data_IF_119267102815
#
_entry.id   IF_119267102815
#
_cell.length_a   1.000
_cell.length_b   1.000
_cell.length_c   1.000
_cell.angle_alpha   90.00
_cell.angle_beta   90.00
_cell.angle_gamma   90.00
#
_symmetry.space_group_name_H-M   'P 1'
#
loop_
_entity.id
_entity.type
_entity.pdbx_description
1 polymer ?
#
# COMPACT_ATOMS: atom_id res chain seq x y z
N UNK A 1 11.39 -41.46 -0.33
CA UNK A 1 12.78 -42.07 -1.57
C UNK A 1 13.07 -43.50 -0.76
N UNK A 2 12.25 -44.97 -0.97
CA UNK A 2 12.74 -45.98 -0.41
C UNK A 2 14.30 -45.94 -0.96
N UNK A 3 15.47 -45.85 0.07
CA UNK A 3 16.51 -46.26 -0.50
C UNK A 3 16.85 -47.48 -0.60
N UNK A 4 16.79 -48.41 -1.10
CA UNK A 4 17.21 -49.66 -2.05
C UNK A 4 18.74 -50.05 -0.70
N UNK A 5 18.93 -50.98 -0.21
CA UNK A 5 19.98 -51.41 0.35
C UNK A 5 20.97 -51.82 -0.60
N UNK A 6 22.09 -51.35 -0.51
CA UNK A 6 23.44 -51.64 -1.61
C UNK A 6 24.61 -51.99 -1.31
N UNK A 7 24.68 -53.33 -1.71
CA UNK A 7 25.84 -54.26 -1.39
C UNK A 7 26.77 -54.07 -2.26
N UNK A 8 28.33 -53.26 -2.61
CA UNK A 8 29.32 -53.19 -2.16
C UNK A 8 30.14 -54.30 -2.60
N UNK A 9 30.85 -55.47 -3.67
CA UNK A 9 31.72 -56.71 -2.71
C UNK A 9 30.96 -57.29 -1.96
N UNK A 10 31.73 -57.10 -0.66
CA UNK A 10 31.10 -57.92 0.54
C UNK A 10 30.72 -57.42 1.67
N UNK A 11 30.27 -55.77 1.43
CA UNK A 11 29.72 -55.07 2.30
C UNK A 11 28.16 -54.48 2.10
N UNK A 12 27.81 -55.04 2.89
CA UNK A 12 25.98 -54.11 2.81
C UNK A 12 26.25 -52.57 3.52
N UNK A 13 26.17 -51.53 2.64
CA UNK A 13 25.98 -50.05 2.68
C UNK A 13 25.45 -49.66 3.67
N UNK A 14 25.70 -48.95 4.59
CA UNK A 14 24.34 -48.93 5.66
C UNK A 14 25.10 -47.94 6.64
N UNK A 15 24.17 -47.89 7.56
CA UNK A 15 24.46 -46.74 9.12
C UNK A 15 25.85 -47.84 10.05
N UNK A 16 25.47 -49.13 9.77
CA UNK A 16 26.73 -50.24 10.21
C UNK A 16 26.56 -51.08 8.93
N UNK A 17 28.47 -50.62 8.86
CA UNK A 17 28.18 -52.18 7.24
C UNK A 17 28.56 -53.31 7.84
N UNK A 18 27.95 -54.06 6.73
CA UNK A 18 27.36 -55.79 7.45
C UNK A 18 28.29 -56.44 6.34
N UNK A 19 29.10 -57.54 6.75
CA UNK A 19 30.39 -58.23 5.79
C UNK A 19 29.02 -59.68 5.74
N UNK A 20 28.78 -59.75 4.54
CA UNK A 20 27.98 -60.51 3.42
C UNK A 20 28.27 -62.09 4.31
N UNK A 21 27.48 -62.45 4.26
CA UNK A 21 27.90 -64.34 4.77
C UNK A 21 28.07 -64.51 6.48
N UNK A 22 28.39 -63.08 7.18
CA UNK A 22 27.96 -63.15 8.60
C UNK A 22 26.66 -63.45 9.21
N UNK A 23 26.23 -63.94 10.38
CA UNK A 23 25.26 -64.16 11.27
C UNK A 23 24.71 -62.57 10.87
N UNK A 24 25.44 -61.25 11.36
CA UNK A 24 24.24 -59.93 11.57
C UNK A 24 23.99 -60.04 9.55
N UNK A 25 24.57 -60.70 8.79
CA UNK A 25 24.00 -59.99 7.24
C UNK A 25 22.81 -61.41 7.23
N UNK A 26 22.73 -62.52 7.84
CA UNK A 26 21.43 -63.13 7.48
C UNK A 26 20.43 -62.97 8.71
N UNK A 27 20.38 -62.17 10.03
CA UNK A 27 19.57 -62.13 10.59
C UNK A 27 19.04 -60.52 9.90
N UNK A 28 19.73 -59.45 9.49
CA UNK A 28 19.23 -58.59 8.13
C UNK A 28 18.59 -58.82 7.07
N UNK A 29 18.73 -60.38 6.75
CA UNK A 29 17.78 -61.04 5.22
C UNK A 29 16.67 -61.50 6.32
N UNK A 30 16.75 -62.13 7.24
CA UNK A 30 15.45 -62.52 7.68
C UNK A 30 14.59 -61.65 8.68
N UNK A 31 14.83 -59.79 8.62
CA UNK A 31 14.32 -59.40 9.00
C UNK A 31 12.94 -58.97 8.29
N UNK A 32 11.51 -59.05 8.73
CA UNK A 32 10.06 -59.08 7.53
C UNK A 32 10.21 -57.62 6.79
N UNK A 33 11.25 -56.53 7.52
CA UNK A 33 11.28 -54.95 7.19
C UNK A 33 12.39 -55.22 5.65
N UNK A 34 12.97 -56.11 5.46
CA UNK A 34 14.00 -56.36 4.25
C UNK A 34 13.54 -57.13 3.47
N UNK A 35 13.10 -56.30 2.00
CA UNK A 35 12.23 -56.76 1.23
C UNK A 35 12.68 -56.87 -0.42
N UNK A 36 14.00 -55.97 -0.17
CA UNK A 36 14.85 -55.96 -1.37
C UNK A 36 16.36 -55.35 -1.34
N UNK A 37 17.29 -55.51 -2.00
CA UNK A 37 18.57 -55.03 -1.79
C UNK A 37 19.22 -55.02 -3.41
N UNK A 38 20.32 -54.06 -3.71
CA UNK A 38 20.98 -53.96 -4.51
C UNK A 38 22.08 -54.58 -4.92
N UNK A 39 22.56 -55.48 -5.09
CA UNK A 39 24.03 -56.29 -5.32
C UNK A 39 24.76 -55.56 -6.60
N UNK A 40 25.99 -55.17 -6.06
CA UNK A 40 26.87 -54.38 -7.25
C UNK A 40 28.43 -54.78 -6.82
N UNK A 41 29.05 -55.78 -8.64
CA UNK A 41 30.32 -56.51 -8.16
C UNK A 41 31.46 -55.14 -8.85
N UNK A 42 30.51 -54.35 -9.57
CA UNK A 42 31.53 -53.35 -10.46
C UNK A 42 30.81 -52.41 -10.88
N UNK A 43 31.13 -51.15 -11.58
CA UNK A 43 30.08 -49.68 -11.93
C UNK A 43 29.34 -50.65 -13.23
N UNK A 44 29.51 -51.43 -13.67
CA UNK A 44 28.72 -52.45 -14.86
C UNK A 44 27.97 -53.17 -14.52
N UNK A 45 27.80 -53.92 -13.36
CA UNK A 45 27.40 -54.83 -13.29
C UNK A 45 26.80 -55.00 -11.96
N UNK A 46 25.46 -54.70 -12.18
CA UNK A 46 24.83 -54.32 -10.93
C UNK A 46 23.18 -55.31 -11.06
N UNK A 47 22.74 -55.99 -9.63
CA UNK A 47 20.97 -56.71 -10.07
C UNK A 47 20.40 -56.61 -8.46
N UNK A 48 19.12 -56.30 -8.93
CA UNK A 48 18.50 -56.18 -7.74
C UNK A 48 17.88 -57.70 -7.22
N UNK A 49 17.96 -57.67 -5.94
CA UNK A 49 17.42 -58.77 -5.06
C UNK A 49 16.10 -58.70 -4.60
N UNK A 50 15.25 -59.50 -5.05
CA UNK A 50 13.53 -59.11 -4.38
C UNK A 50 13.38 -60.52 -3.20
N UNK A 51 12.83 -60.53 -2.21
CA UNK A 51 12.59 -61.42 -1.74
C UNK A 51 11.05 -61.69 -1.66
N UNK A 52 10.46 -63.22 -1.75
CA UNK A 52 8.92 -63.82 -2.15
C UNK A 52 8.66 -64.97 -0.83
N UNK A 53 7.83 -64.18 -0.28
CA UNK A 53 7.22 -64.86 0.75
C UNK A 53 6.72 -66.04 0.13
N UNK A 54 6.49 -67.04 1.24
CA UNK A 54 5.65 -68.12 0.62
C UNK A 54 4.75 -68.15 1.73
N UNK A 55 3.41 -68.93 1.37
CA UNK A 55 2.46 -69.07 3.18
C UNK A 55 3.45 -70.17 4.11
N UNK A 56 4.40 -70.59 4.22
CA UNK A 56 4.74 -71.56 5.11
C UNK A 56 6.11 -70.12 6.11
N UNK A 57 6.05 -69.19 5.23
CA UNK A 57 7.23 -68.19 6.36
C UNK A 57 8.69 -68.30 5.38
N UNK A 58 8.96 -69.22 4.77
CA UNK A 58 9.94 -68.92 4.15
C UNK A 58 10.41 -68.42 3.01
N UNK A 59 11.13 -67.39 2.76
CA UNK A 59 11.11 -66.12 1.91
C UNK A 59 11.92 -67.17 0.73
N UNK A 60 11.74 -66.74 -0.57
CA UNK A 60 12.93 -67.25 -1.47
C UNK A 60 12.81 -65.88 -2.24
N UNK A 61 14.38 -65.59 -2.64
CA UNK A 61 14.97 -64.16 -3.25
C UNK A 61 15.20 -64.56 -4.50
N UNK A 62 14.99 -63.76 -5.39
CA UNK A 62 15.67 -63.43 -6.73
C UNK A 62 16.56 -62.68 -7.34
N UNK A 63 17.21 -62.35 -7.92
CA UNK A 63 17.65 -61.32 -9.09
C UNK A 63 17.11 -60.82 -10.06
N UNK A 64 17.02 -59.65 -10.23
CA UNK A 64 16.52 -58.95 -11.50
C UNK A 64 17.34 -58.01 -12.02
N UNK A 65 17.48 -57.96 -13.15
CA UNK A 65 18.68 -57.09 -13.98
C UNK A 65 18.14 -57.27 -15.37
N UNK A 66 17.71 -55.87 -16.08
CA UNK A 66 17.84 -55.62 -16.94
C UNK A 66 18.99 -55.51 -18.47
N UNK A 67 18.86 -56.09 -19.30
CA UNK A 67 19.92 -56.60 -20.63
C UNK A 67 19.20 -56.94 -21.65
N UNK A 68 19.63 -55.55 -22.06
CA UNK A 68 19.48 -55.55 -23.54
C UNK A 68 17.63 -54.98 -23.98
N UNK A 69 17.10 -54.43 -22.98
CA UNK A 69 15.90 -53.99 -22.87
C UNK A 69 14.81 -54.96 -22.37
N UNK A 70 15.23 -55.86 -21.92
CA UNK A 70 14.42 -57.54 -20.91
C UNK A 70 14.54 -57.34 -19.75
N UNK A 71 13.86 -57.66 -18.79
CA UNK A 71 14.15 -58.06 -17.39
C UNK A 71 14.64 -59.43 -17.38
N UNK A 72 15.38 -60.26 -17.28
CA UNK A 72 15.98 -61.18 -16.87
C UNK A 72 15.89 -61.34 -15.23
N UNK A 73 14.80 -62.62 -14.85
CA UNK A 73 14.72 -62.89 -13.58
C UNK A 73 15.67 -64.44 -13.22
N UNK A 74 16.04 -64.40 -12.28
CA UNK A 74 16.87 -65.81 -11.73
C UNK A 74 16.65 -65.93 -10.32
N UNK A 75 16.61 -67.73 -9.91
CA UNK A 75 16.31 -67.76 -8.19
C UNK A 75 17.62 -67.84 -7.42
N UNK A 76 17.43 -66.90 -5.94
CA UNK A 76 18.72 -67.00 -5.59
C UNK A 76 18.71 -68.00 -4.38
N UNK A 77 17.20 -68.44 -4.38
CA UNK A 77 17.53 -69.96 -3.42
C UNK A 77 16.47 -68.85 -1.92
N UNK A 78 16.83 -69.85 -1.07
CA UNK A 78 16.27 -69.16 0.21
C UNK A 78 17.30 -68.21 1.18
N UNK A 79 17.41 -67.89 2.29
CA UNK A 79 18.22 -66.66 2.38
C UNK A 79 19.76 -67.65 3.35
N UNK A 80 19.60 -68.81 3.27
CA UNK A 80 20.98 -69.13 3.62
C UNK A 80 21.74 -69.50 2.40
N UNK A 81 21.38 -69.59 1.23
CA UNK A 81 22.05 -69.87 0.25
C UNK A 81 22.29 -67.78 -0.25
N UNK A 82 22.14 -67.29 0.18
CA UNK A 82 23.00 -65.90 -0.32
C UNK A 82 23.71 -65.73 0.44
N UNK A 83 25.37 -66.69 -0.04
CA UNK A 83 26.69 -66.27 0.35
C UNK A 83 27.55 -65.18 -0.84
N UNK A 84 28.39 -64.69 -0.44
CA UNK A 84 29.35 -63.88 -1.48
C UNK A 84 29.05 -64.36 -2.72
N UNK A 85 29.75 -65.43 -2.69
CA UNK A 85 29.72 -66.81 -3.84
C UNK A 85 28.91 -67.04 -4.98
N UNK A 86 27.82 -67.83 -4.26
CA UNK A 86 26.35 -67.74 -4.38
C UNK A 86 26.00 -66.16 -5.45
N UNK A 87 26.05 -65.05 -4.93
CA UNK A 87 25.85 -63.51 -4.97
C UNK A 87 26.72 -63.49 -6.73
N UNK A 88 27.89 -63.88 -6.74
CA UNK A 88 28.63 -63.42 -7.58
C UNK A 88 28.29 -64.14 -8.55
N UNK A 89 28.38 -65.94 -8.50
CA UNK A 89 27.82 -66.29 -9.42
C UNK A 89 26.81 -66.15 -10.36
N UNK A 90 25.87 -66.01 -9.15
CA UNK A 90 24.33 -65.28 -10.40
C UNK A 90 24.64 -63.93 -10.68
N UNK A 91 25.78 -62.74 -10.63
CA UNK A 91 26.21 -61.58 -11.62
C UNK A 91 26.53 -62.10 -12.72
N UNK A 92 27.47 -63.45 -12.77
CA UNK A 92 27.85 -63.55 -14.10
C UNK A 92 26.66 -64.29 -14.69
N UNK A 93 25.76 -65.43 -14.42
CA UNK A 93 24.97 -65.66 -14.76
C UNK A 93 23.71 -64.67 -15.36
N UNK A 94 23.67 -64.30 -14.82
CA UNK A 94 22.17 -62.92 -15.17
C UNK A 94 22.69 -61.87 -16.59
N UNK A 95 24.32 -62.13 -16.39
CA UNK A 95 25.13 -61.25 -17.48
C UNK A 95 25.19 -62.10 -18.33
N UNK A 96 25.11 -63.20 -18.18
CA UNK A 96 25.78 -64.26 -20.06
C UNK A 96 24.55 -63.76 -20.60
N UNK A 97 24.60 -63.59 -22.26
CA UNK A 97 22.90 -63.72 -23.18
C UNK A 97 22.81 -65.03 -23.43
N UNK A 98 22.19 -66.13 -22.09
CA UNK A 98 22.00 -67.17 -22.92
C UNK A 98 20.66 -67.10 -23.14
N UNK A 99 20.00 -67.88 -24.05
CA UNK A 99 19.00 -67.80 -24.69
C UNK A 99 17.58 -68.93 -24.09
N UNK A 100 18.44 -70.10 -22.87
CA UNK A 100 17.77 -71.24 -22.85
C UNK A 100 17.68 -71.31 -21.47
N UNK A 101 17.38 -70.68 -20.42
CA UNK A 101 17.12 -70.55 -18.61
C UNK A 101 16.09 -70.95 -18.99
N UNK A 102 14.95 -70.96 -19.01
CA UNK A 102 13.86 -70.64 -18.79
C UNK A 102 13.51 -72.85 -19.31
N UNK A 103 13.77 -73.16 -20.02
CA UNK A 103 13.43 -74.73 -20.98
C UNK A 103 14.93 -75.62 -20.01
N UNK A 104 15.79 -75.63 -19.51
CA UNK A 104 16.90 -75.88 -18.66
C UNK A 104 15.67 -76.16 -17.37
N UNK A 105 14.98 -74.88 -16.78
CA UNK A 105 14.48 -75.13 -15.43
C UNK A 105 13.08 -75.87 -15.49
N UNK A 106 12.78 -75.91 -16.60
CA UNK A 106 11.95 -76.88 -16.79
C UNK A 106 12.15 -78.46 -16.82
N UNK A 107 13.30 -78.77 -17.59
CA UNK A 107 13.79 -80.20 -17.62
C UNK A 107 14.19 -80.67 -16.30
N UNK A 108 14.75 -80.14 -15.40
CA UNK A 108 15.08 -79.85 -13.70
C UNK A 108 14.03 -80.77 -13.23
N UNK A 109 12.69 -80.20 -13.38
CA UNK A 109 11.58 -80.34 -12.36
C UNK A 109 10.46 -82.17 -12.83
N UNK A 110 11.18 -82.12 -14.55
CA UNK A 110 10.09 -83.20 -14.59
C UNK A 110 11.18 -84.82 -14.69
N UNK A 111 11.24 -85.44 -13.45
CA UNK A 111 11.43 -86.37 -13.12
C UNK A 111 10.38 -86.92 -13.21
N UNK A 112 9.78 -88.45 -14.04
CA UNK A 112 8.53 -88.77 -14.20
C UNK A 112 8.52 -89.66 -12.67
N UNK A 113 7.50 -89.53 -11.51
CA UNK A 113 7.23 -90.57 -10.82
C UNK A 113 6.00 -91.29 -11.70
N UNK A 114 6.14 -92.52 -12.16
CA UNK A 114 4.91 -93.47 -12.38
C UNK A 114 3.84 -93.82 -10.83
N UNK A 115 2.95 -93.00 -11.31
CA UNK A 115 2.00 -93.25 -10.80
C UNK A 115 0.42 -92.95 -11.48
N UNK A 116 0.06 -93.90 -12.03
CA UNK A 116 -0.89 -94.02 -12.56
C UNK A 116 -2.71 -93.45 -11.64
N UNK A 117 -2.35 -92.29 -11.82
CA UNK A 117 -3.97 -91.54 -11.48
C UNK A 117 -4.63 -91.30 -12.77
N UNK A 118 -5.71 -91.78 -13.08
CA UNK A 118 -6.13 -91.89 -14.19
C UNK A 118 -7.26 -89.55 -14.26
N UNK A 119 -6.42 -89.43 -15.25
CA UNK A 119 -6.33 -88.03 -15.67
C UNK A 119 -8.11 -88.13 -16.09
N UNK A 120 -8.47 -87.17 -15.81
CA UNK A 120 -10.18 -87.13 -16.47
C UNK A 120 -10.67 -85.99 -17.27
N UNK A 121 -9.99 -86.45 -18.76
CA UNK A 121 -10.04 -85.02 -19.57
C UNK A 121 -10.92 -84.38 -19.53
N UNK A 122 -12.74 -85.26 -19.44
CA UNK A 122 -13.75 -84.76 -19.31
C UNK A 122 -14.09 -83.47 -18.35
N UNK A 123 -13.57 -83.97 -16.87
CA UNK A 123 -13.49 -82.98 -16.19
C UNK A 123 -12.82 -81.58 -15.94
N UNK A 124 -11.42 -81.69 -16.62
CA UNK A 124 -10.58 -80.53 -16.84
C UNK A 124 -11.09 -79.41 -17.93
N UNK A 125 -11.63 -80.25 -19.10
CA UNK A 125 -12.60 -79.40 -20.35
C UNK A 125 -13.49 -78.55 -19.70
N UNK A 126 -14.74 -79.33 -19.17
CA UNK A 126 -15.30 -78.44 -18.34
C UNK A 126 -15.23 -77.41 -17.42
N UNK A 127 -13.71 -77.36 -16.91
CA UNK A 127 -13.23 -76.38 -16.10
C UNK A 127 -12.82 -75.21 -16.62
N UNK A 128 -12.13 -75.73 -17.86
CA UNK A 128 -11.66 -74.67 -19.01
C UNK A 128 -12.53 -74.26 -19.57
N UNK A 129 -13.54 -74.32 -19.98
CA UNK A 129 -14.90 -73.71 -20.81
C UNK A 129 -15.37 -73.09 -19.72
N UNK A 130 -15.68 -73.57 -18.12
CA UNK A 130 -16.28 -72.54 -17.23
C UNK A 130 -15.41 -71.53 -16.84
N UNK A 131 -13.84 -71.73 -17.21
CA UNK A 131 -13.49 -70.32 -17.00
C UNK A 131 -13.16 -69.44 -18.07
N UNK A 132 -13.56 -69.72 -19.21
CA UNK A 132 -13.34 -69.45 -20.12
C UNK A 132 -14.62 -68.43 -20.46
N UNK A 133 -16.13 -68.89 -19.91
CA UNK A 133 -16.86 -68.04 -19.95
C UNK A 133 -17.06 -66.88 -18.82
N UNK A 134 -16.62 -67.46 -18.06
CA UNK A 134 -16.45 -66.85 -16.61
C UNK A 134 -15.03 -65.00 -16.81
N UNK A 135 -14.08 -65.58 -17.63
CA UNK A 135 -13.21 -64.43 -18.21
C UNK A 135 -14.12 -63.69 -19.25
N UNK A 136 -15.18 -64.55 -19.92
CA UNK A 136 -15.96 -63.18 -21.30
C UNK A 136 -16.62 -62.74 -20.19
N UNK A 137 -17.38 -62.85 -19.35
CA UNK A 137 -18.25 -62.32 -18.66
C UNK A 137 -17.45 -61.07 -17.87
N UNK A 138 -16.58 -61.75 -17.33
CA UNK A 138 -15.68 -60.60 -16.98
C UNK A 138 -14.94 -59.30 -17.77
N UNK A 139 -14.42 -59.96 -18.84
CA UNK A 139 -14.26 -59.36 -20.05
C UNK A 139 -15.37 -58.17 -20.74
N UNK A 140 -16.40 -58.28 -21.15
CA UNK A 140 -17.54 -57.74 -20.78
C UNK A 140 -18.30 -57.24 -19.86
N UNK A 141 -18.13 -57.29 -18.60
CA UNK A 141 -17.88 -56.10 -17.60
C UNK A 141 -16.97 -55.43 -17.70
N UNK A 142 -16.00 -55.39 -17.56
CA UNK A 142 -14.72 -54.43 -18.10
C UNK A 142 -14.60 -53.57 -19.45
N UNK A 143 -15.37 -54.06 -20.60
CA UNK A 143 -15.43 -53.38 -21.44
C UNK A 143 -17.27 -52.18 -21.33
N UNK A 144 -17.78 -52.81 -20.02
CA UNK A 144 -19.03 -51.45 -20.47
C UNK A 144 -18.54 -50.73 -19.09
N UNK A 145 -17.49 -50.95 -18.32
CA UNK A 145 -16.76 -50.17 -17.58
C UNK A 145 -16.36 -48.82 -18.50
N UNK A 146 -15.57 -49.67 -18.96
CA UNK A 146 -14.59 -49.00 -19.90
C UNK A 146 -14.97 -47.89 -20.77
N UNK A 147 -16.29 -47.96 -21.40
CA UNK A 147 -17.13 -47.24 -22.22
C UNK A 147 -17.92 -46.42 -21.19
N UNK A 148 -18.43 -46.60 -19.91
CA UNK A 148 -19.03 -45.46 -18.97
C UNK A 148 -17.76 -44.39 -18.61
N UNK A 149 -16.77 -45.13 -18.77
CA UNK A 149 -15.70 -44.07 -18.21
C UNK A 149 -15.01 -43.21 -19.52
N UNK A 150 -15.18 -43.49 -20.74
CA UNK A 150 -14.27 -43.04 -21.94
C UNK A 150 -16.04 -41.76 -21.84
N UNK A 151 -16.97 -42.15 -21.80
CA UNK A 151 -18.20 -40.84 -21.61
C UNK A 151 -18.13 -40.24 -21.02
N UNK A 152 -17.84 -40.43 -19.80
CA UNK A 152 -17.59 -39.53 -18.36
C UNK A 152 -16.15 -38.73 -18.53
N UNK A 153 -15.18 -39.52 -19.19
CA UNK A 153 -14.37 -38.40 -19.45
C UNK A 153 -14.73 -37.01 -20.73
N UNK A 154 -15.30 -37.48 -21.87
CA UNK A 154 -15.78 -37.07 -22.90
C UNK A 154 -16.99 -35.74 -22.09
N UNK A 155 -17.56 -36.12 -21.16
CA UNK A 155 -18.62 -35.12 -20.70
C UNK A 155 -17.50 -33.91 -19.66
N UNK A 156 -16.24 -34.28 -19.17
CA UNK A 156 -15.59 -33.85 -18.62
C UNK A 156 -14.77 -33.03 -19.37
N UNK A 157 -14.29 -33.21 -20.57
CA UNK A 157 -13.51 -32.30 -21.82
C UNK A 157 -15.07 -31.39 -22.18
N UNK A 158 -16.01 -32.17 -22.13
CA UNK A 158 -16.72 -30.67 -22.83
C UNK A 158 -17.16 -29.48 -22.09
N UNK A 159 -17.40 -29.75 -20.33
CA UNK A 159 -17.52 -29.04 -19.55
C UNK A 159 -15.86 -27.93 -19.55
N UNK A 160 -14.74 -28.76 -19.46
CA UNK A 160 -13.76 -27.86 -19.49
C UNK A 160 -13.53 -27.16 -20.32
N UNK A 161 -14.13 -27.48 -21.42
CA UNK A 161 -13.89 -26.56 -22.56
C UNK A 161 -15.46 -25.07 -22.82
N UNK A 162 -16.26 -25.52 -21.99
CA UNK A 162 -17.35 -24.67 -21.62
C UNK A 162 -16.50 -23.57 -20.69
N UNK A 163 -16.39 -24.25 -19.58
CA UNK A 163 -15.32 -22.94 -18.59
C UNK A 163 -14.14 -22.32 -19.19
N UNK A 164 -13.55 -23.15 -20.15
CA UNK A 164 -12.82 -22.21 -20.89
C UNK A 164 -12.80 -20.88 -21.89
N UNK A 165 -14.17 -21.34 -22.33
CA UNK A 165 -14.66 -20.13 -23.22
C UNK A 165 -14.93 -19.02 -21.96
N UNK A 166 -15.60 -19.47 -20.78
CA UNK A 166 -16.21 -18.08 -19.89
C UNK A 166 -14.83 -17.51 -19.00
N UNK A 167 -14.30 -18.39 -18.72
CA UNK A 167 -13.11 -17.84 -18.22
C UNK A 167 -12.59 -16.51 -19.09
N UNK A 168 -12.38 -16.95 -20.47
CA UNK A 168 -11.53 -16.02 -21.40
C UNK A 168 -12.64 -14.61 -21.51
N UNK A 169 -13.71 -14.84 -21.67
CA UNK A 169 -14.69 -14.05 -21.84
C UNK A 169 -14.63 -12.95 -20.31
N UNK A 170 -14.43 -13.45 -18.99
CA UNK A 170 -14.78 -13.28 -17.79
C UNK A 170 -13.07 -11.97 -17.89
N UNK A 171 -11.97 -12.71 -18.43
CA UNK A 171 -10.86 -12.15 -18.32
C UNK A 171 -10.61 -10.81 -19.40
N UNK A 172 -11.55 -10.83 -20.63
CA UNK A 172 -11.27 -9.82 -21.49
C UNK A 172 -12.12 -8.84 -21.15
N UNK A 173 -13.64 -8.66 -20.25
CA UNK A 173 -14.44 -8.40 -19.42
C UNK A 173 -13.64 -7.47 -18.76
N UNK A 174 -12.30 -8.14 -17.61
CA UNK A 174 -11.58 -7.36 -16.14
C UNK A 174 -10.53 -7.04 -17.13
N UNK A 175 -10.17 -6.80 -18.43
CA UNK A 175 -9.23 -6.19 -18.69
C UNK A 175 -10.09 -5.03 -19.05
N UNK A 176 -11.37 -4.99 -20.17
CA UNK A 176 -12.08 -3.53 -20.15
C UNK A 176 -12.51 -3.11 -18.88
N UNK A 177 -12.96 -3.18 -18.03
CA UNK A 177 -13.15 -2.45 -16.85
C UNK A 177 -11.71 -2.13 -16.04
N UNK A 178 -10.87 -2.36 -16.35
CA UNK A 178 -9.46 -2.17 -15.49
C UNK A 178 -8.99 -0.90 -16.66
N UNK A 179 -8.91 -1.23 -17.89
CA UNK A 179 -8.93 0.33 -19.01
C UNK A 179 -9.87 1.04 -18.82
N UNK A 180 -11.08 0.92 -18.08
CA UNK A 180 -12.24 2.16 -17.98
C UNK A 180 -12.04 2.71 -16.49
N UNK A 181 -11.16 2.04 -15.31
CA UNK A 181 -11.58 2.54 -14.26
C UNK A 181 -9.71 3.51 -14.16
N UNK A 182 -8.79 3.23 -15.34
CA UNK A 182 -7.50 3.66 -15.68
C UNK A 182 -8.07 5.16 -15.98
N UNK A 183 -9.02 5.04 -16.92
CA UNK A 183 -9.34 6.63 -17.80
C UNK A 183 -10.17 7.44 -16.43
N UNK A 184 -11.17 6.90 -15.94
CA UNK A 184 -11.72 7.93 -15.20
C UNK A 184 -10.60 7.79 -13.88
N UNK A 185 -10.03 7.23 -13.08
CA UNK A 185 -9.07 7.94 -12.60
C UNK A 185 -7.86 8.94 -13.13
N UNK A 186 -8.48 8.69 -14.65
CA UNK A 186 -7.32 10.38 -14.97
C UNK A 186 -8.17 11.70 -14.82
N UNK A 187 -9.60 11.69 -15.48
CA UNK A 187 -10.39 12.40 -15.77
C UNK A 187 -10.71 13.29 -14.09
N UNK A 188 -10.86 12.09 -12.79
CA UNK A 188 -10.50 12.58 -11.83
C UNK A 188 -9.93 13.31 -10.91
N UNK A 189 -8.27 12.89 -11.88
CA UNK A 189 -7.41 13.76 -11.14
C UNK A 189 -7.17 15.09 -12.10
N UNK A 190 -7.72 15.20 -13.46
CA UNK A 190 -7.43 16.57 -14.41
C UNK A 190 -8.67 17.33 -13.39
N UNK A 191 -10.00 17.04 -13.06
CA UNK A 191 -10.80 17.37 -12.51
C UNK A 191 -10.48 18.17 -11.55
N UNK A 192 -10.04 17.27 -10.57
CA UNK A 192 -9.21 17.32 -9.09
C UNK A 192 -8.16 18.62 -9.11
N UNK A 193 -7.35 19.01 -9.95
CA UNK A 193 -6.43 19.63 -10.53
C UNK A 193 -7.29 21.26 -10.97
N UNK A 194 -8.14 21.37 -11.95
CA UNK A 194 -8.83 22.20 -11.92
C UNK A 194 -9.56 23.10 -10.74
N UNK A 195 -9.79 21.98 -10.18
CA UNK A 195 -10.55 22.43 -8.62
C UNK A 195 -10.14 23.22 -8.15
N UNK A 196 -8.84 22.50 -7.53
CA UNK A 196 -7.33 23.27 -6.90
C UNK A 196 -6.99 24.39 -7.70
N UNK A 197 -6.29 24.78 -9.07
CA UNK A 197 -6.35 25.63 -9.77
C UNK A 197 -7.51 26.99 -9.66
N UNK A 198 -8.42 26.22 -9.51
CA UNK A 198 -9.88 27.56 -9.32
C UNK A 198 -10.00 28.19 -8.01
N UNK A 199 -9.28 27.30 -6.52
CA UNK A 199 -8.87 27.68 -5.69
C UNK A 199 -8.31 28.38 -4.97
N UNK A 200 -6.72 27.98 -5.85
CA UNK A 200 -5.54 29.09 -5.68
C UNK A 200 -5.64 30.17 -6.38
N UNK A 201 -6.51 30.59 -7.29
CA UNK A 201 -6.87 31.91 -8.19
C UNK A 201 -7.84 32.50 -7.30
N UNK A 202 -8.83 32.04 -6.65
CA UNK A 202 -10.02 32.37 -5.62
C UNK A 202 -9.30 32.98 -4.68
N UNK A 203 -8.20 32.34 -3.73
CA UNK A 203 -7.76 32.68 -2.64
C UNK A 203 -6.85 33.96 -3.22
N UNK A 204 -6.10 33.55 -3.63
CA UNK A 204 -5.20 34.68 -4.43
C UNK A 204 -6.68 36.50 -4.48
N UNK A 205 -7.63 35.88 -5.01
CA UNK A 205 -8.49 37.32 -5.08
C UNK A 205 -8.78 37.73 -3.48
N UNK A 206 -8.84 36.95 -2.64
CA UNK A 206 -9.20 36.92 -1.46
C UNK A 206 -8.27 38.00 -0.63
N UNK A 207 -7.12 37.47 -1.13
CA UNK A 207 -5.86 38.17 -0.25
C UNK A 207 -5.74 39.54 -0.91
N UNK A 208 -5.99 39.36 -2.05
CA UNK A 208 -6.35 41.23 -2.84
C UNK A 208 -6.93 41.73 -2.19
N UNK A 209 -7.96 41.34 -1.84
CA UNK A 209 -9.06 42.42 -1.04
C UNK A 209 -8.68 42.56 0.51
N UNK A 210 -8.66 41.75 0.79
CA UNK A 210 -8.11 41.52 2.45
C UNK A 210 -7.12 42.82 2.61
N UNK A 211 -5.67 42.97 1.44
CA UNK A 211 -5.00 43.70 1.44
C UNK A 211 -5.13 44.87 1.23
N UNK A 212 -6.46 45.40 0.36
CA UNK A 212 -7.08 46.57 -0.30
C UNK A 212 -7.81 47.06 1.26
N UNK A 213 -8.61 46.28 2.04
CA UNK A 213 -9.09 46.69 3.22
C UNK A 213 -8.11 46.74 4.51
N UNK A 214 -7.15 46.10 4.61
CA UNK A 214 -6.25 46.49 5.71
C UNK A 214 -5.94 48.28 5.50
N UNK A 215 -5.73 48.60 4.00
CA UNK A 215 -5.31 49.82 3.25
C UNK A 215 -6.19 51.23 4.23
N UNK A 216 -7.38 50.35 4.09
CA UNK A 216 -8.72 51.24 3.71
C UNK A 216 -8.77 51.55 5.70
N UNK A 217 -8.62 50.58 5.95
CA UNK A 217 -8.52 50.46 8.02
C UNK A 217 -7.53 51.23 8.07
N UNK A 218 -6.36 51.63 7.49
CA UNK A 218 -5.10 52.49 7.96
C UNK A 218 -5.51 54.04 7.96
N UNK A 219 -6.25 53.92 6.55
CA UNK A 219 -6.46 55.41 6.32
C UNK A 219 -7.78 55.80 7.38
N UNK A 220 -8.79 54.60 7.61
CA UNK A 220 -9.92 55.34 8.57
C UNK A 220 -9.48 55.90 10.11
N UNK A 221 -8.35 55.03 10.30
CA UNK A 221 -8.06 55.12 11.70
C UNK A 221 -6.99 56.61 11.58
N UNK A 222 -6.27 56.71 10.80
CA UNK A 222 -5.49 58.40 10.12
C UNK A 222 -6.85 59.08 10.40
N UNK A 223 -8.33 59.09 9.19
CA UNK A 223 -8.82 59.91 9.47
C UNK A 223 -9.42 60.42 11.01
N UNK A 224 -9.54 59.32 12.03
CA UNK A 224 -10.00 58.76 13.18
C UNK A 224 -9.66 59.77 14.08
N UNK A 225 -7.98 59.82 14.21
CA UNK A 225 -6.83 60.39 15.17
C UNK A 225 -7.06 61.69 14.55
N UNK A 226 -6.97 62.29 13.11
CA UNK A 226 -7.11 63.94 12.64
C UNK A 226 -8.38 64.43 13.64
N UNK A 227 -9.90 63.03 13.42
CA UNK A 227 -10.61 64.05 13.79
C UNK A 227 -10.46 64.23 15.21
N UNK A 228 -10.32 63.37 16.26
CA UNK A 228 -9.99 63.57 17.37
C UNK A 228 -9.53 64.50 17.57
N UNK A 229 -8.00 65.02 17.34
CA UNK A 229 -7.11 66.13 17.42
C UNK A 229 -7.96 67.79 17.31
N UNK A 230 -8.81 67.48 15.59
CA UNK A 230 -9.51 68.47 15.66
C UNK A 230 -10.65 69.12 16.16
N UNK A 231 -10.86 68.14 17.41
CA UNK A 231 -12.46 68.18 18.22
C UNK A 231 -11.70 68.63 19.86
N UNK A 232 -10.43 68.12 19.43
CA UNK A 232 -9.53 68.59 20.95
C UNK A 232 -9.19 70.13 21.11
N UNK A 233 -8.67 70.79 19.82
CA UNK A 233 -8.24 71.97 19.40
C UNK A 233 -9.59 72.73 19.22
N UNK A 234 -11.12 72.13 19.14
CA UNK A 234 -11.84 73.21 19.11
C UNK A 234 -12.56 73.34 20.77
N UNK A 235 -12.09 72.29 21.46
CA UNK A 235 -12.23 72.73 22.74
C UNK A 235 -11.40 73.37 23.41
N UNK A 236 -10.21 73.30 23.01
CA UNK A 236 -9.25 75.08 23.49
C UNK A 236 -10.06 75.89 23.45
N UNK A 237 -10.50 76.17 21.56
CA UNK A 237 -10.75 76.93 21.05
C UNK A 237 -11.80 77.90 22.12
N UNK A 238 -12.73 76.79 22.54
CA UNK A 238 -14.22 77.00 23.35
C UNK A 238 -13.68 77.40 24.87
N UNK A 239 -13.02 77.15 25.25
CA UNK A 239 -12.44 77.74 26.61
C UNK A 239 -11.47 78.64 26.60
N UNK A 240 -11.06 78.86 25.10
CA UNK A 240 -10.58 80.06 25.18
C UNK A 240 -11.62 81.00 25.30
N UNK A 241 -12.63 81.44 24.24
CA UNK A 241 -13.65 81.97 23.96
C UNK A 241 -14.27 82.15 25.22
N UNK A 242 -14.31 80.98 25.90
CA UNK A 242 -15.24 81.42 27.10
C UNK A 242 -14.70 81.97 28.52
N UNK A 243 -13.62 82.44 28.39
CA UNK A 243 -12.64 82.97 29.37
C UNK A 243 -13.41 84.14 29.82
N UNK A 244 -13.11 84.94 30.98
CA UNK A 244 -14.34 85.90 31.48
C UNK A 244 -13.29 86.89 31.09
N UNK A 245 -14.77 87.68 30.17
CA UNK A 245 -14.16 89.03 29.28
C UNK A 245 -13.91 89.83 30.25
N UNK A 246 -12.49 90.35 30.25
CA UNK A 246 -12.41 91.59 31.57
C UNK A 246 -13.80 92.19 32.01
N UNK A 247 -13.73 92.58 33.15
CA UNK A 247 -15.04 93.39 33.31
C UNK A 247 -14.67 94.71 33.66
N UNK A 248 -15.12 95.35 32.82
CA UNK A 248 -14.76 96.85 32.51
C UNK A 248 -15.21 97.32 33.71
N UNK A 249 -14.67 98.53 34.36
CA UNK A 249 -14.62 99.05 35.49
C UNK A 249 -15.43 100.67 34.70
N UNK A 250 -16.95 101.01 35.12
CA UNK A 250 -17.11 102.11 34.44
C UNK A 250 -16.51 103.57 34.98
N UNK A 251 -15.59 104.30 34.51
CA UNK A 251 -15.26 105.00 35.19
C UNK A 251 -16.16 106.63 34.72
N UNK A 252 -16.96 107.03 35.17
CA UNK A 252 -17.33 108.04 35.22
C UNK A 252 -18.75 108.35 34.01
N UNK A 253 -20.05 108.77 34.42
CA UNK A 253 -20.74 109.72 33.76
C UNK A 253 -20.21 110.33 32.51
N UNK A 254 -20.24 110.74 31.66
CA UNK A 254 -20.45 111.71 31.10
C UNK A 254 -20.90 113.11 31.40
N UNK A 255 -20.17 114.04 31.26
CA UNK A 255 -20.83 115.62 30.79
C UNK A 255 -19.73 116.65 31.02
N UNK A 256 -18.51 116.14 31.86
CA UNK A 256 -17.07 116.88 31.99
C UNK A 256 -16.09 117.29 30.75
N UNK A 257 -15.72 115.88 30.20
CA UNK A 257 -14.86 115.90 29.39
C UNK A 257 -14.71 116.63 27.73
N UNK A 258 -15.69 116.39 27.36
CA UNK A 258 -16.17 117.57 26.05
C UNK A 258 -15.52 118.79 26.03
N UNK A 259 -15.94 119.75 27.73
CA UNK A 259 -15.47 121.46 27.48
C UNK A 259 -14.37 121.35 28.21
N UNK A 260 -13.47 120.22 29.12
CA UNK A 260 -12.52 120.30 29.29
C UNK A 260 -11.18 120.49 28.00
N UNK A 261 -11.36 119.44 27.16
CA UNK A 261 -10.90 118.79 26.28
C UNK A 261 -11.31 120.15 25.59
N UNK A 262 -11.64 120.38 24.82
CA UNK A 262 -12.24 121.69 23.82
C UNK A 262 -11.07 123.20 24.36
N UNK A 263 -11.30 123.38 25.70
CA UNK A 263 -10.61 124.28 26.38
C UNK A 263 -9.23 123.85 26.16
N UNK A 264 -8.83 122.66 26.87
CA UNK A 264 -6.88 122.14 26.51
C UNK A 264 -6.42 122.06 24.97
N UNK A 265 -7.57 121.53 23.79
CA UNK A 265 -7.20 121.85 22.51
C UNK A 265 -7.13 123.12 21.95
N UNK A 266 -7.19 124.26 22.72
CA UNK A 266 -7.04 126.24 22.43
C UNK A 266 -8.36 126.17 21.49
N UNK A 267 -9.26 125.60 21.06
CA UNK A 267 -10.84 125.66 19.98
C UNK A 267 -12.37 126.22 20.76
N UNK A 268 -12.37 127.38 21.42
CA UNK A 268 -13.56 127.96 21.05
C UNK A 268 -14.54 127.99 19.99
N UNK A 269 -15.36 126.75 19.62
CA UNK A 269 -16.26 126.76 18.63
C UNK A 269 -16.94 125.84 18.50
N UNK A 270 -18.26 125.48 19.11
CA UNK A 270 -19.47 124.73 18.92
C UNK A 270 -20.19 124.33 17.26
N UNK A 271 -19.08 123.25 16.81
CA UNK A 271 -19.75 122.78 15.52
C UNK A 271 -18.95 121.30 15.28
N UNK A 272 -19.13 120.28 15.78
CA UNK A 272 -18.62 119.39 14.69
C UNK A 272 -19.61 118.07 15.18
N UNK A 273 -20.13 118.09 14.21
CA UNK A 273 -21.21 116.53 14.11
C UNK A 273 -21.04 116.44 12.43
N UNK A 274 -20.94 114.83 12.35
CA UNK A 274 -22.01 113.98 11.51
C UNK A 274 -20.71 113.50 10.55
N UNK A 275 -19.60 112.97 10.83
CA UNK A 275 -19.94 111.35 10.13
C UNK A 275 -18.59 110.90 9.93
N UNK A 276 -18.44 109.42 10.89
CA UNK A 276 -17.32 108.71 10.89
C UNK A 276 -15.86 109.08 11.65
N UNK A 277 -16.09 107.95 12.91
CA UNK A 277 -14.36 108.72 13.29
C UNK A 277 -13.38 107.77 13.03
N UNK A 278 -12.57 108.93 12.22
CA UNK A 278 -11.28 108.86 12.05
C UNK A 278 -10.58 109.93 12.79
N UNK A 279 -10.24 109.52 14.23
CA UNK A 279 -9.52 110.50 15.10
C UNK A 279 -8.74 108.79 15.87
N UNK A 280 -7.26 108.52 15.72
CA UNK A 280 -6.61 109.64 16.09
C UNK A 280 -5.03 109.29 15.49
N UNK A 281 -4.60 110.29 14.76
CA UNK A 281 -3.62 110.76 14.04
C UNK A 281 -3.14 112.09 14.91
N UNK A 282 -3.84 112.58 15.41
CA UNK A 282 -3.99 114.11 15.63
C UNK A 282 -3.58 114.53 17.40
N UNK A 283 -3.69 113.10 18.52
CA UNK A 283 -3.52 113.17 19.56
C UNK A 283 -1.84 113.00 19.86
N UNK A 284 -1.04 112.40 19.34
CA UNK A 284 0.09 111.96 19.71
C UNK A 284 1.12 112.93 20.03
N UNK A 285 0.73 113.97 19.40
CA UNK A 285 1.74 115.14 19.53
C UNK A 285 1.32 116.60 20.08
N UNK A 286 0.22 116.49 20.93
CA UNK A 286 -0.21 117.93 21.28
C UNK A 286 -0.93 117.38 22.73
N UNK A 287 -1.18 116.71 23.51
CA UNK A 287 -1.84 115.99 24.52
C UNK A 287 -0.45 115.72 25.31
N UNK A 288 -0.74 117.06 26.12
CA UNK A 288 0.65 117.07 27.29
C UNK A 288 0.89 116.16 28.29
N UNK A 289 -0.58 115.20 28.74
CA UNK A 289 -0.19 113.95 29.21
C UNK A 289 0.18 112.30 28.52
N UNK A 290 0.67 112.62 26.93
CA UNK A 290 0.41 111.34 26.32
C UNK A 290 -0.59 109.75 26.95
N UNK A 291 -1.74 110.39 26.57
CA UNK A 291 -2.41 109.52 27.13
C UNK A 291 -3.35 108.85 25.57
N UNK A 292 -3.10 107.35 25.77
CA UNK A 292 -3.61 106.62 24.26
C UNK A 292 -5.32 106.73 24.52
N UNK A 293 -5.95 106.95 23.39
CA UNK A 293 -7.59 106.90 23.62
C UNK A 293 -8.16 105.52 22.73
N UNK A 294 -9.69 105.10 22.86
CA UNK A 294 -9.97 104.06 22.38
C UNK A 294 -11.32 104.07 22.00
N UNK A 295 -11.84 104.27 20.84
CA UNK A 295 -13.11 104.41 20.47
C UNK A 295 -14.05 103.28 20.52
N UNK A 296 -15.07 102.81 21.68
CA UNK A 296 -15.89 101.64 21.65
C UNK A 296 -17.46 101.96 20.68
N UNK A 297 -17.50 101.28 19.67
CA UNK A 297 -18.76 101.25 18.70
C UNK A 297 -19.53 101.57 19.55
N UNK A 298 -19.67 100.53 20.70
CA UNK A 298 -21.31 100.43 20.86
C UNK A 298 -21.81 101.27 21.96
N UNK A 299 -20.81 101.69 22.69
CA UNK A 299 -21.01 103.12 23.50
C UNK A 299 -20.71 104.37 22.90
N UNK A 300 -20.72 104.19 21.52
CA UNK A 300 -20.26 105.80 21.15
C UNK A 300 -19.20 107.01 21.89
N UNK A 301 -18.48 106.46 22.64
CA UNK A 301 -18.11 107.21 23.58
C UNK A 301 -16.18 106.62 23.10
N UNK A 302 -15.01 108.06 23.42
CA UNK A 302 -13.72 107.38 24.08
C UNK A 302 -12.69 107.02 25.11
N UNK A 303 -12.61 105.81 25.20
CA UNK A 303 -12.62 105.31 26.61
C UNK A 303 -10.36 105.36 26.46
N UNK A 304 -10.21 106.23 27.95
CA UNK A 304 -8.44 106.16 27.86
C UNK A 304 -8.19 104.96 28.26
N UNK A 305 -7.04 104.51 27.43
CA UNK A 305 -6.00 103.01 27.70
C UNK A 305 -5.30 103.31 28.67
N UNK A 306 -5.86 102.75 29.76
CA UNK A 306 -4.65 103.14 31.19
C UNK A 306 -4.27 101.71 30.48
N UNK A 307 -2.84 101.66 29.91
CA UNK A 307 -1.94 100.01 30.07
C UNK A 307 -1.63 100.31 31.61
N UNK A 308 -2.16 99.25 32.33
CA UNK A 308 -1.70 98.82 33.43
C UNK A 308 -0.25 98.49 33.24
N UNK A 309 0.77 98.71 33.51
CA UNK A 309 1.97 98.11 33.55
C UNK A 309 2.18 96.84 34.42
N UNK A 310 2.28 95.65 34.20
CA UNK A 310 3.09 94.67 34.34
C UNK A 310 1.80 93.29 34.98
#
# INVERSE_FOLDING_TARGET
>A
MTDTPIIQGNILLGDTPIEVGSPEWFAWLDDPATKSFSYEKDAFTRFLARKRETKSGSGTWSAHKKVKGEVRVLGLGSTSDLTKEALESIVEEISTPDVDHWERFKATRSKPSLGQGLYKPAKEEKRITQRQDANSDELEKLRAELKSKDEAIAQLQSQLKAVKVERNKLSQEATGLFKANQELGKDARESKALVDAYREQWQAEVNELVEKLEVKDKVITSLQTEKTQLQAQLAEYRTEASAPKPQWQRVGTLTLAQKEMAERLGKATTTLWRNHPRFPEYSQGKDPEVKAWQWDESAKAYYEVIQEGV
#
